data_IF_589669383472
#
_entry.id   IF_589669383472
#
_cell.length_a   1.000
_cell.length_b   1.000
_cell.length_c   1.000
_cell.angle_alpha   90.00
_cell.angle_beta   90.00
_cell.angle_gamma   90.00
#
_symmetry.space_group_name_H-M   'P 1'
#
loop_
_entity.id
_entity.type
_entity.pdbx_description
1 polymer ?
#
# COMPACT_ATOMS: atom_id res chain seq x y z
N UNK A 1 -1.59 7.69 -18.99
CA UNK A 1 -2.21 6.43 -18.18
C UNK A 1 -2.99 6.40 -17.49
N UNK A 2 -4.25 5.82 -17.68
CA UNK A 2 -5.14 6.13 -16.26
C UNK A 2 -4.66 5.16 -14.96
N UNK A 3 -4.97 5.74 -14.00
CA UNK A 3 -4.90 4.14 -12.51
C UNK A 3 -5.09 2.94 -13.60
N UNK A 4 -6.66 2.94 -13.79
CA UNK A 4 -7.18 1.93 -13.59
C UNK A 4 -6.27 1.06 -15.07
N UNK A 5 -5.85 1.27 -16.62
CA UNK A 5 -4.66 1.03 -17.49
C UNK A 5 -3.55 0.59 -17.34
N UNK A 6 -2.85 1.19 -15.76
CA UNK A 6 -2.20 1.07 -15.50
C UNK A 6 -1.57 -0.04 -13.93
N UNK A 7 -3.40 -0.22 -13.72
CA UNK A 7 -3.43 -1.53 -12.34
C UNK A 7 -3.61 -3.06 -13.16
N UNK A 8 -4.21 -2.83 -14.47
CA UNK A 8 -4.00 -4.34 -15.16
C UNK A 8 -2.80 -4.76 -15.77
N UNK A 9 -2.03 -4.38 -15.72
CA UNK A 9 -0.43 -4.24 -16.24
C UNK A 9 1.01 -4.31 -14.73
N UNK A 10 0.52 -3.41 -13.88
CA UNK A 10 1.33 -3.14 -12.99
C UNK A 10 1.03 -3.04 -11.56
N UNK A 11 1.89 -2.83 -9.93
CA UNK A 11 1.72 -3.12 -9.24
C UNK A 11 1.90 -1.88 -8.56
N UNK A 12 0.61 -1.53 -7.74
CA UNK A 12 0.53 0.34 -7.63
C UNK A 12 0.74 0.78 -6.46
N UNK A 13 1.39 1.45 -6.07
CA UNK A 13 1.40 2.27 -4.27
C UNK A 13 0.50 3.65 -4.63
N UNK A 14 -0.32 4.16 -3.32
CA UNK A 14 -1.20 5.52 -3.57
C UNK A 14 -0.41 5.33 -2.14
N UNK A 15 0.24 6.81 -1.91
CA UNK A 15 0.87 6.91 -0.62
C UNK A 15 -0.39 8.61 -0.69
N UNK A 16 -0.33 9.19 0.81
CA UNK A 16 -1.35 10.08 1.30
C UNK A 16 -1.17 10.25 2.69
N UNK A 17 -1.53 11.41 3.21
CA UNK A 17 -1.86 11.94 4.47
C UNK A 17 -3.30 10.81 5.32
N UNK A 18 -2.75 10.81 6.27
CA UNK A 18 -4.71 10.50 7.02
C UNK A 18 -5.73 11.64 6.94
N UNK A 19 -6.70 10.89 6.85
CA UNK A 19 -7.97 12.17 6.01
C UNK A 19 -7.95 12.52 4.63
N UNK A 20 -6.96 11.92 4.02
CA UNK A 20 -6.56 12.72 2.34
C UNK A 20 -7.96 11.99 1.10
N UNK A 21 -8.87 11.08 1.83
CA UNK A 21 -9.91 10.68 0.89
C UNK A 21 -9.48 9.11 0.52
N UNK A 22 -7.95 8.75 0.32
CA UNK A 22 -7.97 7.81 -0.04
C UNK A 22 -8.76 6.57 -0.39
N UNK A 23 -9.08 5.83 1.10
CA UNK A 23 -10.02 5.20 1.25
C UNK A 23 -11.55 5.47 0.68
N UNK A 24 -11.70 6.70 0.66
CA UNK A 24 -13.44 6.88 -0.12
C UNK A 24 -12.79 6.75 -1.92
N UNK A 25 -11.85 7.70 -2.40
CA UNK A 25 -11.79 7.21 -3.76
C UNK A 25 -11.62 5.88 -4.16
N UNK A 26 -10.94 5.54 -3.39
CA UNK A 26 -10.53 3.71 -4.03
C UNK A 26 -11.78 3.01 -3.60
N UNK A 27 -12.89 3.24 -2.76
CA UNK A 27 -14.14 2.26 -2.56
C UNK A 27 -15.74 2.99 -3.49
N UNK A 28 -15.44 4.30 -3.35
CA UNK A 28 -16.42 4.78 -4.11
C UNK A 28 -15.95 4.75 -5.59
N UNK A 29 -15.38 5.33 -5.95
CA UNK A 29 -14.54 5.22 -7.40
C UNK A 29 -14.28 4.23 -8.33
N UNK A 30 -12.53 4.13 -7.85
CA UNK A 30 -11.77 3.00 -8.43
C UNK A 30 -12.48 1.32 -8.21
N UNK A 31 -13.03 0.95 -7.19
CA UNK A 31 -13.59 -0.59 -6.85
C UNK A 31 -14.78 -0.33 -7.74
N UNK A 32 -15.52 1.15 -8.07
CA UNK A 32 -16.89 0.53 -8.61
C UNK A 32 -16.50 0.46 -10.60
N UNK A 33 -15.40 1.38 -10.88
CA UNK A 33 -15.46 1.08 -12.10
C UNK A 33 -14.39 0.12 -12.57
N UNK A 34 -13.28 -0.30 -11.82
CA UNK A 34 -13.03 -1.99 -11.90
C UNK A 34 -13.76 -2.99 -12.55
N UNK A 35 -15.06 -2.89 -11.30
CA UNK A 35 -15.76 -3.72 -11.69
C UNK A 35 -16.93 -3.59 -12.57
N UNK A 36 -16.96 -2.76 -13.07
CA UNK A 36 -18.07 -2.18 -14.18
C UNK A 36 -17.23 -2.48 -15.20
N UNK A 37 -15.90 -2.29 -15.14
CA UNK A 37 -15.14 -3.35 -16.57
C UNK A 37 -14.97 -4.97 -16.60
N UNK A 38 -15.29 -5.50 -15.61
CA UNK A 38 -15.66 -6.71 -15.61
C UNK A 38 -14.39 -7.47 -14.56
N UNK A 39 -13.68 -6.40 -13.80
CA UNK A 39 -12.70 -7.34 -12.50
C UNK A 39 -13.34 -7.25 -11.38
N UNK A 40 -12.80 -8.65 -10.74
CA UNK A 40 -13.82 -9.07 -9.51
C UNK A 40 -12.40 -8.54 -8.49
N UNK A 41 -12.40 -7.84 -7.90
CA UNK A 41 -11.83 -6.87 -6.93
C UNK A 41 -11.96 -7.33 -5.27
N UNK A 42 -10.76 -7.75 -4.82
CA UNK A 42 -11.04 -7.62 -2.99
C UNK A 42 -10.29 -6.97 -3.02
N UNK A 43 -10.91 -6.30 -1.76
CA UNK A 43 -10.52 -5.08 -0.98
C UNK A 43 -10.11 -5.69 0.24
N UNK A 44 -8.87 -5.14 1.35
CA UNK A 44 -8.54 -5.57 2.65
C UNK A 44 -8.12 -4.49 3.14
N UNK A 45 -8.85 -3.95 4.30
CA UNK A 45 -9.15 -2.94 5.28
C UNK A 45 -7.24 -2.53 6.05
N UNK A 46 -6.65 -3.44 5.96
CA UNK A 46 -5.88 -3.14 6.58
C UNK A 46 -4.85 -4.97 6.72
N UNK A 47 -3.59 -5.01 7.11
CA UNK A 47 -2.52 -6.69 7.53
C UNK A 47 -3.59 -7.49 8.06
N UNK A 48 -4.29 -7.44 9.11
CA UNK A 48 -4.81 -7.78 9.47
C UNK A 48 -5.78 -8.70 9.15
N UNK A 49 -6.35 -8.61 8.36
CA UNK A 49 -7.89 -9.40 7.88
C UNK A 49 -7.96 -9.84 6.50
N UNK A 50 -6.37 -9.97 5.88
CA UNK A 50 -6.41 -10.64 4.84
C UNK A 50 -6.58 -12.44 4.68
N UNK A 51 -7.62 -12.48 3.35
CA UNK A 51 -8.43 -13.63 3.62
C UNK A 51 -7.78 -14.33 1.98
N UNK A 52 -7.86 -15.49 2.03
CA UNK A 52 -7.48 -16.51 0.47
C UNK A 52 -8.76 -16.09 0.14
N UNK A 53 -9.23 -15.26 -0.77
CA UNK A 53 -9.98 -15.15 -2.06
C UNK A 53 -9.36 -15.20 -3.40
N UNK A 54 -10.22 -15.42 -4.77
CA UNK A 54 -9.96 -15.40 -5.98
C UNK A 54 -10.46 -13.86 -6.21
N UNK A 55 -9.22 -13.30 -6.74
CA UNK A 55 -9.64 -11.79 -7.46
C UNK A 55 -9.05 -11.46 -8.43
N UNK A 56 -9.05 -10.70 -9.64
CA UNK A 56 -8.19 -10.36 -10.10
C UNK A 56 -7.20 -9.03 -10.13
N UNK A 57 -8.04 -8.07 -9.26
CA UNK A 57 -7.27 -7.11 -8.48
C UNK A 57 -7.06 -7.19 -6.80
N UNK A 58 -5.95 -7.09 -6.23
CA UNK A 58 -6.05 -6.76 -4.44
C UNK A 58 -5.64 -5.78 -4.24
N UNK A 59 -6.47 -4.91 -3.42
CA UNK A 59 -6.23 -3.95 -2.50
C UNK A 59 -6.32 -4.13 -1.13
N UNK A 60 -5.17 -3.66 -0.60
CA UNK A 60 -4.44 -3.53 0.52
C UNK A 60 -4.75 -2.29 1.10
N UNK A 61 -5.18 -1.78 1.89
CA UNK A 61 -5.27 -0.69 2.90
C UNK A 61 -4.23 -0.66 3.68
N UNK A 62 -4.17 0.45 4.47
CA UNK A 62 -3.32 0.88 5.54
C UNK A 62 -1.63 -0.14 5.61
N UNK A 63 -1.33 -0.45 4.63
CA UNK A 63 0.09 -0.83 3.70
C UNK A 63 1.29 -0.25 5.20
N UNK A 64 1.72 -0.99 5.47
CA UNK A 64 3.16 -0.94 6.65
C UNK A 64 4.17 -0.77 5.37
N UNK A 65 5.47 -0.39 5.46
CA UNK A 65 7.09 -0.14 4.55
C UNK A 65 7.96 0.13 5.53
N UNK A 66 8.88 -0.73 5.24
CA UNK A 66 10.38 -0.73 5.95
C UNK A 66 11.14 0.09 5.13
N UNK A 67 10.84 0.42 3.96
CA UNK A 67 12.01 1.16 2.85
C UNK A 67 12.17 2.88 3.40
N UNK A 68 11.45 3.23 4.43
CA UNK A 68 11.45 4.39 4.70
C UNK A 68 11.82 4.93 6.47
N UNK A 69 11.88 3.66 6.96
CA UNK A 69 12.06 3.29 8.43
C UNK A 69 13.62 4.39 9.18
N UNK A 70 14.87 4.12 8.43
CA UNK A 70 16.12 4.86 8.93
C UNK A 70 15.50 6.30 8.80
N UNK A 71 14.88 6.96 7.84
CA UNK A 71 14.51 8.04 7.60
C UNK A 71 13.43 8.69 8.66
N UNK A 72 12.43 8.08 9.07
CA UNK A 72 11.52 8.43 9.93
C UNK A 72 12.23 8.28 11.22
N UNK A 73 13.28 7.31 11.23
CA UNK A 73 13.75 6.89 13.24
C UNK A 73 14.74 8.35 13.12
N UNK A 74 15.23 8.55 12.08
CA UNK A 74 16.19 10.28 12.07
C UNK A 74 15.69 10.95 12.24
N UNK A 75 14.51 11.31 11.50
CA UNK A 75 13.56 12.36 11.70
C UNK A 75 12.52 12.79 13.09
N UNK A 76 12.58 11.51 13.38
CA UNK A 76 11.39 11.24 15.01
C UNK A 76 12.42 10.51 15.97
N UNK A 77 13.48 11.24 16.58
CA UNK A 77 13.79 10.68 17.42
C UNK A 77 13.72 9.86 18.85
N UNK A 78 12.45 10.80 18.91
CA UNK A 78 11.31 10.34 20.00
C UNK A 78 10.66 8.73 20.10
N UNK A 79 10.37 8.72 18.26
CA UNK A 79 9.50 7.60 18.08
C UNK A 79 10.95 6.21 17.62
N UNK A 80 12.01 6.28 18.09
CA UNK A 80 12.75 5.13 18.33
C UNK A 80 12.50 4.15 18.99
N UNK A 81 12.45 2.80 18.71
CA UNK A 81 12.57 2.43 17.52
C UNK A 81 10.87 2.55 16.84
N UNK A 82 11.29 3.08 15.36
CA UNK A 82 10.01 3.57 15.01
C UNK A 82 8.95 2.11 14.78
N UNK A 83 9.51 0.95 14.56
CA UNK A 83 8.78 -0.23 14.67
C UNK A 83 9.21 -0.87 15.89
N UNK A 84 8.77 -1.31 16.83
CA UNK A 84 9.08 -1.99 18.42
C UNK A 84 9.28 -3.18 17.73
N UNK A 85 9.99 -4.11 18.58
CA UNK A 85 10.14 -5.81 18.04
C UNK A 85 8.81 -6.53 17.79
N UNK A 86 7.53 -6.13 18.54
CA UNK A 86 6.40 -6.91 18.73
C UNK A 86 5.94 -6.66 17.15
N UNK A 87 5.88 -4.87 16.71
CA UNK A 87 4.91 -4.41 15.56
C UNK A 87 5.67 -4.77 14.74
N UNK A 88 7.26 -4.76 14.56
CA UNK A 88 7.63 -5.82 13.32
C UNK A 88 7.54 -6.95 13.05
N UNK A 89 7.50 -7.99 14.05
CA UNK A 89 7.03 -9.39 13.99
C UNK A 89 5.76 -9.00 12.52
N UNK A 90 4.72 -8.22 13.66
CA UNK A 90 3.49 -8.61 12.93
C UNK A 90 3.18 -7.99 11.30
N UNK A 91 4.25 -6.67 11.01
CA UNK A 91 4.43 -6.27 9.89
C UNK A 91 5.06 -7.23 9.24
N UNK A 92 5.77 -7.72 9.48
CA UNK A 92 6.34 -9.23 8.68
C UNK A 92 5.16 -10.03 8.59
N UNK A 93 4.55 -10.55 9.13
CA UNK A 93 3.03 -11.50 8.83
C UNK A 93 2.65 -10.70 8.47
N UNK A 94 1.49 -9.67 7.84
CA UNK A 94 0.78 -9.09 6.82
C UNK A 94 1.87 -9.14 5.91
N UNK A 95 3.11 -9.08 5.45
CA UNK A 95 3.74 -9.02 4.23
C UNK A 95 3.60 -10.79 3.89
N UNK A 96 3.49 -11.61 4.58
CA UNK A 96 3.22 -13.17 4.03
C UNK A 96 2.02 -13.34 3.73
N UNK A 97 0.95 -12.26 4.04
CA UNK A 97 -0.37 -12.26 3.43
C UNK A 97 -0.26 -11.23 1.55
N UNK A 98 0.58 -10.04 1.79
CA UNK A 98 0.66 -9.41 0.58
C UNK A 98 1.39 -10.72 -0.18
N UNK A 99 2.31 -11.38 -0.12
CA UNK A 99 3.30 -11.93 -1.43
C UNK A 99 2.39 -13.43 -1.85
N UNK A 100 1.43 -13.92 -0.92
CA UNK A 100 0.06 -14.58 -1.46
C UNK A 100 -0.48 -14.23 -2.62
N UNK A 101 -0.80 -12.97 -2.94
CA UNK A 101 -1.82 -12.69 -4.30
C UNK A 101 -0.69 -12.55 -5.44
N UNK A 102 -0.69 -13.08 -5.94
CA UNK A 102 0.17 -13.06 -7.16
C UNK A 102 0.06 -12.41 -8.84
N UNK A 103 -1.48 -12.06 -8.59
CA UNK A 103 -1.62 -11.55 -9.65
C UNK A 103 -1.83 -9.60 -9.36
N UNK A 104 -2.57 -8.85 -10.18
CA UNK A 104 -2.44 -7.24 -9.60
C UNK A 104 -3.15 -6.72 -8.22
N UNK A 105 -1.57 -6.04 -7.71
CA UNK A 105 -2.19 -5.08 -6.51
C UNK A 105 -1.75 -3.82 -6.65
N UNK A 106 -2.83 -3.18 -5.69
CA UNK A 106 -2.71 -1.97 -5.49
C UNK A 106 -2.61 -1.66 -3.44
N UNK A 107 -1.43 -0.40 -3.66
CA UNK A 107 -1.31 -0.77 -1.99
C UNK A 107 -1.37 0.95 -1.63
N UNK A 108 -2.49 1.07 -0.57
CA UNK A 108 -2.38 1.91 0.13
C UNK A 108 -1.79 2.73 1.25
N UNK A 109 -0.97 3.75 1.29
CA UNK A 109 0.06 3.35 2.03
C UNK A 109 0.00 5.38 3.11
N UNK A 110 -0.10 5.24 4.41
CA UNK A 110 -0.58 6.28 5.05
C UNK A 110 0.79 6.87 5.57
N UNK A 111 1.01 8.28 6.09
CA UNK A 111 2.15 8.92 6.13
C UNK A 111 1.57 10.20 6.92
N UNK A 112 2.43 10.55 8.04
CA UNK A 112 2.31 11.99 8.54
C UNK A 112 2.21 13.14 7.95
N UNK A 113 2.69 13.27 7.34
CA UNK A 113 3.50 15.07 6.49
C UNK A 113 3.75 14.76 4.83
N UNK A 114 3.32 15.66 4.71
CA UNK A 114 4.39 15.97 2.74
C UNK A 114 5.76 15.03 2.40
N UNK A 115 6.62 15.61 3.52
CA UNK A 115 7.79 15.15 3.16
C UNK A 115 8.12 13.68 3.96
N UNK A 116 7.80 13.40 4.32
CA UNK A 116 7.15 11.40 4.51
C UNK A 116 6.26 10.99 3.41
N UNK A 117 5.63 11.64 2.64
CA UNK A 117 4.90 10.71 1.64
C UNK A 117 6.04 10.60 0.22
N UNK A 118 6.66 12.33 0.19
CA UNK A 118 7.98 12.81 -1.03
C UNK A 118 8.93 11.57 -1.03
N UNK A 119 9.76 11.20 0.62
CA UNK A 119 10.76 10.50 0.72
C UNK A 119 10.00 9.47 0.40
N UNK A 120 9.18 8.42 0.53
CA UNK A 120 8.56 7.22 0.16
C UNK A 120 8.01 7.29 -1.62
N UNK A 121 7.64 8.22 -1.99
CA UNK A 121 7.84 8.12 -3.25
C UNK A 121 8.73 7.81 -4.13
N UNK A 122 9.85 8.64 -3.44
CA UNK A 122 11.11 8.99 -4.06
C UNK A 122 12.11 7.20 -3.90
N UNK A 123 11.95 6.83 -3.17
CA UNK A 123 12.37 5.52 -2.57
C UNK A 123 11.64 4.69 -2.78
N UNK A 124 10.82 4.13 -2.89
CA UNK A 124 9.61 2.95 -2.56
C UNK A 124 10.02 2.31 -4.51
N UNK A 125 10.42 1.55 -4.27
CA UNK A 125 10.31 0.95 -6.07
C UNK A 125 9.88 -0.06 -5.78
N UNK A 126 10.38 -0.77 -4.44
CA UNK A 126 10.31 -2.78 -4.52
C UNK A 126 9.52 -2.80 -3.53
N UNK A 127 8.28 -3.56 -3.41
CA UNK A 127 7.28 -4.06 -2.44
C UNK A 127 8.68 -4.89 -1.22
N UNK A 128 8.19 -4.72 -0.18
CA UNK A 128 9.06 -4.88 1.30
C UNK A 128 9.11 -6.49 1.24
N UNK A 129 7.94 -7.06 0.68
CA UNK A 129 7.64 -8.70 1.02
C UNK A 129 7.69 -9.69 -0.22
N UNK A 130 8.49 -8.87 -1.45
CA UNK A 130 8.56 -9.67 -2.36
C UNK A 130 9.31 -8.54 -3.56
N UNK A 131 10.02 -9.55 -4.69
CA UNK A 131 10.69 -8.88 -5.58
C UNK A 131 9.85 -8.52 -6.66
N UNK A 132 7.86 -7.54 -6.27
CA UNK A 132 7.80 -7.24 -7.45
C UNK A 132 8.11 -5.46 -7.48
N UNK A 133 7.95 -4.95 -8.74
CA UNK A 133 7.82 -3.25 -8.76
C UNK A 133 7.13 -3.02 -8.49
N UNK A 134 7.22 -1.64 -7.80
CA UNK A 134 5.98 -0.57 -7.26
C UNK A 134 6.16 0.42 -8.07
N UNK A 135 5.39 1.25 -8.74
CA UNK A 135 5.05 2.51 -9.44
C UNK A 135 4.06 3.05 -8.20
N UNK A 136 4.12 4.04 -7.71
CA UNK A 136 4.02 5.07 -6.87
C UNK A 136 3.27 6.27 -7.15
N UNK A 137 2.07 6.91 -6.41
CA UNK A 137 1.21 7.89 -7.16
C UNK A 137 1.16 8.63 -5.39
N UNK A 138 0.94 9.84 -5.69
CA UNK A 138 0.56 10.55 -4.65
C UNK A 138 -1.06 11.40 -4.56
N UNK A 139 -1.66 10.93 -3.77
CA UNK A 139 -2.86 10.98 -3.03
C UNK A 139 -3.22 12.89 -2.71
N UNK A 140 -3.08 13.74 -3.25
CA UNK A 140 -3.41 15.22 -2.69
C UNK A 140 -4.48 15.52 -2.53
#
# INVERSE_FOLDING_TARGET
>A
MSILQKLTKENLALIGTSDSGKTHFVKEELIPELEKNGKKVAYFKDGSNITDQEADIYIFDEVESFCDREYLEEKYPEEKPYYTDEYERKVKDWFWGYKKHDRSCFYIITRKNKDDIEYLRDHLRWADWDDRKLETFVFK
#
